data_IF_593887473262
#
_entry.id   IF_593887473262
#
_cell.length_a   1.000
_cell.length_b   1.000
_cell.length_c   1.000
_cell.angle_alpha   90.00
_cell.angle_beta   90.00
_cell.angle_gamma   90.00
#
_symmetry.space_group_name_H-M   'P 1'
#
loop_
_entity.id
_entity.type
_entity.pdbx_description
1 polymer ?
#
# COMPACT_ATOMS: atom_id res chain seq x y z
N UNK A 1 -13.80 10.83 33.78
CA UNK A 1 -12.40 10.62 32.93
C UNK A 1 -12.59 8.95 33.27
N UNK A 2 -12.72 8.42 31.88
CA UNK A 2 -12.14 6.86 31.85
C UNK A 2 -12.45 6.81 29.94
N UNK A 3 -12.21 8.16 29.21
CA UNK A 3 -12.76 7.52 27.59
C UNK A 3 -11.68 6.77 27.02
N UNK A 4 -11.05 6.28 27.65
CA UNK A 4 -9.36 5.28 27.69
C UNK A 4 -9.85 3.79 27.29
N UNK A 5 -11.35 3.78 28.05
CA UNK A 5 -11.98 2.11 28.46
C UNK A 5 -11.94 1.71 26.99
N UNK A 6 -13.24 2.68 26.00
CA UNK A 6 -14.06 2.45 24.89
C UNK A 6 -13.06 2.21 23.72
N UNK A 7 -11.99 2.75 23.77
CA UNK A 7 -10.90 2.22 22.50
C UNK A 7 -10.60 1.09 22.60
N UNK A 8 -10.79 -0.05 23.05
CA UNK A 8 -10.45 -1.72 23.27
C UNK A 8 -11.46 -2.46 21.99
N UNK A 9 -12.80 -1.44 21.59
CA UNK A 9 -13.90 -2.50 21.42
C UNK A 9 -13.20 -2.32 19.93
N UNK A 10 -13.40 -3.86 19.13
CA UNK A 10 -13.32 -3.83 17.73
C UNK A 10 -14.22 -2.99 16.70
N UNK A 11 -13.96 -2.41 16.18
CA UNK A 11 -14.76 -1.54 15.61
C UNK A 11 -15.38 -2.61 14.32
N UNK A 12 -16.96 -2.14 14.96
CA UNK A 12 -17.94 -2.50 14.65
C UNK A 12 -18.33 -2.48 13.02
N UNK A 13 -17.54 -1.58 11.95
CA UNK A 13 -17.65 -1.93 10.82
C UNK A 13 -16.88 -2.34 9.73
N UNK A 14 -15.99 -3.06 10.44
CA UNK A 14 -15.17 -3.96 9.03
C UNK A 14 -15.06 -5.44 9.98
N UNK A 15 -15.41 -6.83 8.94
CA UNK A 15 -14.93 -7.77 9.95
C UNK A 15 -13.36 -7.75 10.03
N UNK A 16 -13.49 -8.94 10.88
CA UNK A 16 -11.89 -9.04 11.84
C UNK A 16 -10.83 -9.47 10.61
N UNK A 17 -11.47 -10.46 9.43
CA UNK A 17 -10.62 -10.81 8.46
C UNK A 17 -10.06 -9.39 7.55
N UNK A 18 -10.72 -8.20 6.96
CA UNK A 18 -10.51 -7.01 6.71
C UNK A 18 -10.06 -6.64 7.36
N UNK A 19 -10.07 -5.96 8.77
CA UNK A 19 -9.05 -5.26 9.57
C UNK A 19 -7.78 -6.00 9.69
N UNK A 20 -7.36 -7.21 9.62
CA UNK A 20 -6.39 -7.97 10.23
C UNK A 20 -5.65 -7.85 8.47
N UNK A 21 -6.32 -8.14 7.39
CA UNK A 21 -5.75 -8.32 6.00
C UNK A 21 -5.30 -6.17 5.88
N UNK A 22 -5.91 -5.32 6.09
CA UNK A 22 -5.15 -4.26 6.03
C UNK A 22 -4.12 -3.88 6.93
N UNK A 23 -4.33 -4.27 8.39
CA UNK A 23 -3.21 -4.16 9.20
C UNK A 23 -2.04 -4.95 9.02
N UNK A 24 -2.12 -6.11 7.69
CA UNK A 24 -0.84 -6.74 7.59
C UNK A 24 -0.35 -5.92 6.12
N UNK A 25 -1.47 -5.73 5.57
CA UNK A 25 -1.15 -4.00 4.30
C UNK A 25 -0.16 -3.44 4.92
N UNK A 26 -0.74 -2.73 6.12
CA UNK A 26 0.01 -1.37 6.34
C UNK A 26 1.35 -1.69 7.17
N UNK A 27 1.61 -2.12 7.57
CA UNK A 27 3.01 -3.12 8.21
C UNK A 27 3.79 -3.60 7.03
N UNK A 28 3.00 -4.20 6.09
CA UNK A 28 4.17 -4.70 4.98
C UNK A 28 4.70 -3.33 3.71
N UNK A 29 3.55 -2.68 4.03
CA UNK A 29 4.13 -1.17 3.63
C UNK A 29 5.33 -0.41 4.27
N UNK A 30 5.27 -0.34 5.30
CA UNK A 30 5.71 0.58 6.45
C UNK A 30 7.22 -0.27 6.13
N UNK A 31 7.58 -1.59 6.35
CA UNK A 31 8.44 -2.32 6.15
C UNK A 31 9.60 -2.10 4.75
N UNK A 32 8.19 -2.12 3.61
CA UNK A 32 9.24 -1.98 2.67
C UNK A 32 9.18 -0.47 2.28
N UNK A 33 8.63 0.42 2.82
CA UNK A 33 9.27 1.50 2.87
C UNK A 33 10.40 2.25 3.47
N UNK A 34 10.41 2.19 4.75
CA UNK A 34 11.66 1.78 5.54
C UNK A 34 12.80 0.87 4.52
N UNK A 35 12.81 -0.27 4.08
CA UNK A 35 13.82 -0.44 3.56
C UNK A 35 13.91 0.48 2.14
N UNK A 36 13.15 0.38 1.49
CA UNK A 36 13.23 1.77 0.46
C UNK A 36 13.84 3.59 0.71
N UNK A 37 13.28 3.73 1.94
CA UNK A 37 14.15 4.92 2.29
C UNK A 37 15.78 4.25 2.64
N UNK A 38 16.23 3.57 3.24
CA UNK A 38 17.51 3.52 3.87
C UNK A 38 18.54 2.77 3.19
N UNK A 39 18.11 1.80 1.97
CA UNK A 39 18.48 0.73 1.21
C UNK A 39 17.93 0.76 -0.16
N UNK A 40 17.81 1.24 -0.79
CA UNK A 40 17.01 1.72 -2.40
C UNK A 40 17.48 0.29 -2.73
N UNK A 41 19.20 0.14 -2.99
CA UNK A 41 19.46 -0.81 -3.95
C UNK A 41 18.86 -1.97 -3.37
N UNK A 42 18.83 -2.63 -2.32
CA UNK A 42 18.22 -3.39 -1.62
C UNK A 42 17.16 -3.62 -1.81
N UNK A 43 16.82 -2.42 -1.98
CA UNK A 43 14.80 -2.81 -1.97
C UNK A 43 14.93 -3.20 -3.79
N UNK A 44 15.55 -2.45 -4.30
CA UNK A 44 15.77 -3.28 -5.99
C UNK A 44 15.84 -4.27 -6.29
N UNK A 45 17.19 -4.78 -5.70
CA UNK A 45 17.50 -6.17 -4.98
C UNK A 45 16.23 -7.36 -5.03
N UNK A 46 15.64 -7.33 -3.57
CA UNK A 46 14.00 -7.75 -3.27
C UNK A 46 13.30 -7.33 -4.28
N UNK A 47 13.07 -5.90 -5.26
CA UNK A 47 12.27 -6.16 -6.21
C UNK A 47 12.66 -7.33 -7.30
N UNK A 48 13.68 -8.08 -8.28
CA UNK A 48 14.39 -8.59 -8.57
C UNK A 48 14.90 -8.04 -9.62
N UNK A 49 14.86 -6.94 -9.55
CA UNK A 49 16.02 -5.55 -10.65
C UNK A 49 17.32 -4.72 -10.05
N UNK A 50 17.90 -5.88 -9.60
CA UNK A 50 19.61 -5.02 -9.28
C UNK A 50 20.15 -4.11 -10.43
N UNK A 51 19.74 -4.07 -11.71
CA UNK A 51 20.40 -3.68 -12.73
C UNK A 51 19.63 -1.92 -13.24
N UNK A 52 18.75 -2.08 -12.39
CA UNK A 52 17.84 -0.87 -12.19
C UNK A 52 18.03 0.39 -11.31
N UNK A 53 19.09 0.13 -11.13
CA UNK A 53 20.20 1.17 -10.19
C UNK A 53 20.36 2.46 -10.68
N UNK A 54 19.63 3.08 -10.64
CA UNK A 54 20.13 4.69 -11.61
C UNK A 54 20.13 5.62 -10.38
N UNK A 55 20.75 7.19 -9.89
CA UNK A 55 20.41 7.60 -9.36
C UNK A 55 18.99 8.43 -9.46
N UNK A 56 18.38 8.39 -10.52
CA UNK A 56 16.94 8.91 -10.86
C UNK A 56 15.74 7.56 -10.15
N UNK A 57 15.78 6.69 -10.20
CA UNK A 57 15.55 5.48 -9.81
C UNK A 57 15.71 5.03 -7.87
N UNK A 58 16.74 5.52 -7.59
CA UNK A 58 17.05 5.51 -6.04
C UNK A 58 16.47 7.02 -5.76
N UNK A 59 16.26 8.45 -5.85
CA UNK A 59 15.63 9.07 -6.10
C UNK A 59 13.85 8.59 -5.94
N UNK A 60 13.19 8.22 -6.78
CA UNK A 60 12.26 7.60 -6.82
C UNK A 60 12.01 6.46 -5.88
N UNK A 61 12.49 5.61 -5.72
CA UNK A 61 12.35 4.41 -4.66
C UNK A 61 12.19 5.08 -3.62
N UNK A 62 13.22 6.25 -3.12
CA UNK A 62 12.95 6.88 -1.35
C UNK A 62 11.25 7.64 -1.69
N UNK A 63 10.81 8.19 -2.93
CA UNK A 63 9.44 9.16 -2.45
C UNK A 63 8.60 8.00 -2.20
N UNK A 64 8.58 7.02 -2.98
CA UNK A 64 7.76 5.96 -3.19
C UNK A 64 7.79 5.64 -1.59
N UNK A 65 8.92 5.03 -1.09
CA UNK A 65 9.15 4.53 0.05
C UNK A 65 8.66 5.37 0.84
N UNK A 66 8.56 6.65 1.23
CA UNK A 66 7.95 7.53 2.04
C UNK A 66 6.68 7.25 2.22
N UNK A 67 6.16 7.55 0.74
CA UNK A 67 4.56 7.59 1.15
C UNK A 67 3.93 6.69 1.34
N UNK A 68 4.86 5.39 1.11
CA UNK A 68 4.58 3.90 1.72
C UNK A 68 4.40 3.88 3.35
N UNK A 69 5.40 4.58 4.28
CA UNK A 69 5.59 4.89 5.89
C UNK A 69 4.65 5.63 5.83
N UNK A 70 4.17 6.82 5.10
CA UNK A 70 3.09 7.66 5.64
C UNK A 70 1.88 7.17 5.50
N UNK A 71 1.69 6.48 4.82
CA UNK A 71 -0.02 5.59 4.72
C UNK A 71 0.05 4.22 5.76
N UNK A 72 1.22 3.68 6.01
CA UNK A 72 1.40 2.31 6.91
C UNK A 72 1.40 2.71 7.88
N UNK A 73 2.05 4.02 8.59
CA UNK A 73 1.66 4.99 10.21
C UNK A 73 0.76 5.09 10.32
N UNK A 74 0.22 6.05 9.29
CA UNK A 74 -1.29 6.81 9.41
C UNK A 74 -2.83 5.79 9.74
N UNK A 75 -2.10 4.25 9.12
CA UNK A 75 -3.01 3.28 9.34
C UNK A 75 -3.09 3.02 10.32
N UNK A 76 -1.89 1.95 10.92
CA UNK A 76 -1.41 2.01 12.07
C UNK A 76 -1.64 2.18 13.28
N UNK A 77 -1.66 3.80 13.48
CA UNK A 77 -1.59 4.39 14.48
C UNK A 77 -2.85 5.10 14.56
N UNK A 78 -3.64 5.24 13.69
CA UNK A 78 -5.07 5.79 13.20
C UNK A 78 -6.02 5.11 14.55
N UNK A 79 -6.92 6.03 14.86
CA UNK A 79 -8.05 5.42 15.65
C UNK A 79 -9.15 5.04 13.93
N UNK A 80 -10.22 4.83 14.57
CA UNK A 80 -11.15 3.93 13.69
C UNK A 80 -11.80 4.93 12.33
N UNK A 81 -12.19 6.35 12.61
CA UNK A 81 -12.05 7.19 11.51
C UNK A 81 -10.96 7.33 10.50
N UNK A 82 -9.48 7.78 11.20
CA UNK A 82 -8.74 8.32 10.89
C UNK A 82 -8.00 6.55 10.24
N UNK A 83 -8.42 5.42 10.21
CA UNK A 83 -8.21 4.69 9.69
C UNK A 83 -8.89 4.23 8.41
N UNK A 84 -10.21 4.34 8.40
CA UNK A 84 -11.11 4.53 7.14
C UNK A 84 -10.51 5.72 6.18
N UNK A 85 -10.12 6.82 6.62
CA UNK A 85 -9.44 7.63 5.97
C UNK A 85 -8.03 7.42 5.45
N UNK A 86 -7.38 7.05 5.54
CA UNK A 86 -6.01 6.07 4.99
C UNK A 86 -6.25 4.85 4.47
N UNK A 87 -7.32 4.42 4.77
CA UNK A 87 -7.86 3.07 3.73
C UNK A 87 -8.11 3.51 2.59
N UNK A 88 -8.65 4.89 2.58
CA UNK A 88 -8.60 5.54 1.23
C UNK A 88 -8.23 6.20 0.03
N UNK A 89 -7.36 7.19 1.28
CA UNK A 89 -6.02 7.44 0.72
C UNK A 89 -4.92 6.35 -0.13
N UNK A 90 -5.30 5.36 0.54
CA UNK A 90 -3.91 3.86 0.25
C UNK A 90 -4.86 3.41 -0.94
N UNK A 91 -6.00 3.18 -1.15
CA UNK A 91 -6.92 2.99 -2.58
C UNK A 91 -6.50 4.09 -3.34
N UNK A 92 -6.92 4.93 -3.55
CA UNK A 92 -6.31 6.03 -4.32
C UNK A 92 -4.88 6.52 -5.20
N UNK A 93 -4.08 6.17 -4.10
CA UNK A 93 -2.37 5.99 -4.38
C UNK A 93 -2.73 4.46 -4.91
N UNK A 94 -2.89 3.15 -4.75
CA UNK A 94 -2.69 2.18 -5.03
C UNK A 94 -3.42 1.93 -6.57
N UNK A 95 -4.00 2.69 -6.88
CA UNK A 95 -4.61 2.72 -8.13
C UNK A 95 -4.48 3.42 -8.61
N UNK A 96 -3.96 4.51 -8.68
CA UNK A 96 -3.10 5.35 -9.82
C UNK A 96 -2.12 4.77 -10.02
N UNK A 97 -1.15 4.00 -8.89
CA UNK A 97 0.31 3.35 -9.10
C UNK A 97 0.06 2.13 -9.91
N UNK A 98 -1.15 1.41 -10.03
CA UNK A 98 -1.65 0.15 -10.78
C UNK A 98 -1.73 0.26 -12.45
N UNK A 99 -3.08 1.71 -12.13
CA UNK A 99 -3.03 2.24 -13.78
C UNK A 99 -1.55 2.58 -14.36
N UNK A 100 -0.56 3.43 -13.81
CA UNK A 100 0.38 4.13 -14.08
C UNK A 100 1.07 2.87 -15.05
N UNK A 101 1.62 1.92 -13.55
CA UNK A 101 2.37 0.32 -13.82
C UNK A 101 1.85 -0.23 -15.55
N UNK A 102 0.48 -0.43 -15.67
CA UNK A 102 -0.27 -1.22 -16.54
C UNK A 102 -0.36 -0.54 -17.77
N UNK A 103 -0.52 0.75 -18.14
CA UNK A 103 0.11 1.40 -19.16
C UNK A 103 1.48 1.83 -19.66
N UNK A 104 2.43 1.71 -18.47
CA UNK A 104 3.74 1.48 -18.32
C UNK A 104 3.89 0.29 -19.38
N UNK A 105 3.58 -0.62 -19.15
CA UNK A 105 3.42 -1.91 -19.26
C UNK A 105 3.61 -2.22 -20.97
N UNK A 106 2.66 -1.54 -21.59
CA UNK A 106 2.84 -1.06 -23.01
C UNK A 106 3.32 -0.73 -23.45
N UNK A 107 4.39 0.07 -23.53
CA UNK A 107 6.09 0.31 -23.76
C UNK A 107 7.13 -0.42 -23.11
N UNK A 108 7.11 -1.45 -22.44
CA UNK A 108 8.28 -2.38 -22.48
C UNK A 108 8.42 -3.83 -23.19
N UNK A 109 9.19 -3.34 -24.44
CA UNK A 109 9.58 -4.51 -24.64
C UNK A 109 10.75 -5.57 -24.04
N UNK A 110 11.96 -4.90 -23.28
CA UNK A 110 12.61 -5.54 -22.82
C UNK A 110 12.09 -7.10 -22.06
N UNK A 111 12.15 -7.96 -22.16
CA UNK A 111 11.82 -9.33 -21.13
C UNK A 111 12.17 -9.16 -19.79
N UNK A 112 13.54 -8.81 -19.38
CA UNK A 112 13.60 -9.14 -17.72
C UNK A 112 12.79 -7.28 -17.16
N UNK A 113 12.79 -6.31 -18.04
CA UNK A 113 12.06 -4.92 -17.39
C UNK A 113 10.55 -5.50 -17.49
N UNK A 114 10.59 -6.04 -18.36
CA UNK A 114 8.42 -6.42 -18.07
C UNK A 114 8.47 -7.24 -16.99
N UNK A 115 9.16 -8.36 -16.57
CA UNK A 115 8.46 -9.25 -15.57
C UNK A 115 8.62 -8.27 -14.53
N UNK A 116 9.88 -7.43 -13.90
CA UNK A 116 10.02 -6.87 -13.07
C UNK A 116 8.54 -5.63 -13.36
N UNK A 117 8.15 -5.03 -13.96
CA UNK A 117 7.31 -4.20 -14.35
C UNK A 117 5.84 -4.80 -13.70
N UNK A 118 5.76 -6.27 -13.91
CA UNK A 118 4.24 -6.44 -14.44
C UNK A 118 4.49 -7.35 -12.39
N UNK A 119 5.72 -7.10 -11.67
CA UNK A 119 5.58 -7.77 -10.42
C UNK A 119 4.80 -6.82 -9.66
N UNK A 120 5.54 -5.18 -9.95
CA UNK A 120 5.61 -4.02 -9.10
C UNK A 120 4.17 -4.10 -9.43
N UNK A 121 3.48 -4.09 -10.44
CA UNK A 121 1.95 -3.86 -10.79
C UNK A 121 0.94 -4.87 -10.39
N UNK A 122 1.38 -6.36 -9.57
CA UNK A 122 1.18 -7.32 -9.44
C UNK A 122 0.92 -6.48 -7.62
N UNK A 123 2.35 -5.94 -7.21
CA UNK A 123 2.13 -5.91 -5.85
C UNK A 123 0.79 -4.24 -5.56
N UNK A 124 1.09 -3.58 -6.52
CA UNK A 124 -0.27 -2.34 -6.06
C UNK A 124 -1.83 -2.69 -6.16
N UNK A 125 -1.77 -3.47 -7.31
CA UNK A 125 -3.01 -3.82 -7.89
C UNK A 125 -3.79 -5.13 -6.80
N UNK A 126 -3.07 -6.02 -5.94
CA UNK A 126 -3.52 -6.57 -4.63
C UNK A 126 -3.83 -5.51 -3.81
N UNK A 127 -3.00 -4.55 -3.44
CA UNK A 127 -3.25 -3.15 -2.21
C UNK A 127 -4.46 -2.64 -2.86
N UNK A 128 -4.97 -2.16 -4.20
CA UNK A 128 -6.29 -2.06 -4.92
C UNK A 128 -7.15 -3.11 -4.74
N UNK A 129 -7.20 -3.82 -4.51
CA UNK A 129 -8.26 -4.85 -4.77
C UNK A 129 -8.92 -5.00 -2.82
N UNK A 130 -7.88 -4.91 -2.10
CA UNK A 130 -8.00 -5.15 -0.83
C UNK A 130 -8.31 -3.49 -0.63
N UNK A 131 -8.67 -2.35 -1.23
CA UNK A 131 -9.17 -1.04 -0.74
C UNK A 131 -10.20 -1.12 -1.69
N UNK A 132 -10.67 -1.88 -2.48
CA UNK A 132 -12.04 -1.86 -3.40
C UNK A 132 -12.89 -2.40 -2.33
N UNK A 133 -12.36 -3.95 -1.86
CA UNK A 133 -13.33 -4.73 -0.92
C UNK A 133 -13.83 -4.12 0.34
N UNK A 134 -12.35 -3.09 1.06
CA UNK A 134 -12.87 -2.57 1.71
C UNK A 134 -13.98 -1.30 1.82
N UNK A 135 -14.24 -0.64 0.35
CA UNK A 135 -14.96 0.24 0.05
C UNK A 135 -16.29 -0.05 -0.04
N UNK A 136 -16.04 -1.02 -0.73
CA UNK A 136 -17.60 -2.16 -0.91
C UNK A 136 -18.22 -2.52 0.19
N UNK A 137 -17.46 -3.45 1.14
CA UNK A 137 -18.08 -3.65 2.58
C UNK A 137 -18.53 -2.49 3.24
N UNK A 138 -18.10 -1.13 3.80
CA UNK A 138 -18.44 0.04 3.76
C UNK A 138 -19.70 0.75 3.39
N UNK A 139 -19.89 0.61 1.82
CA UNK A 139 -20.86 0.93 1.28
C UNK A 139 -22.25 0.46 1.55
N UNK A 140 -22.02 -1.32 1.38
CA UNK A 140 -23.27 -1.96 2.11
C UNK A 140 -23.38 -1.96 3.54
N UNK A 141 -22.91 -1.79 4.07
CA UNK A 141 -22.70 -1.65 5.72
C UNK A 141 -23.54 -0.51 6.35
N UNK A 142 -23.36 0.60 5.17
CA UNK A 142 -24.28 2.41 5.47
C UNK A 142 -25.92 1.84 4.79
N UNK A 143 -26.33 0.92 3.92
CA UNK A 143 -27.51 0.91 3.46
C UNK A 143 -28.34 -0.06 4.79
N UNK A 144 -27.95 -0.36 5.88
CA UNK A 144 -28.89 -1.34 6.48
C UNK A 144 -28.77 -0.25 8.42
#
# INVERSE_FOLDING_TARGET
MDDRVQDLRPDPRQPALLRRAFAVAAAGRLAWGVAALVSPGANLRAAGVPELQTPEVTYLTRVFGARAVAIGVGYLQGDTPARARWQRLGLLVDSLDTVGGLNALRSIDDAPRRRAAVLLVAITGTYTALGIAGSVHALLSDRH
#
